data_IF_759946948002
#
_entry.id   IF_759946948002
#
_cell.length_a   1.000
_cell.length_b   1.000
_cell.length_c   1.000
_cell.angle_alpha   90.00
_cell.angle_beta   90.00
_cell.angle_gamma   90.00
#
_symmetry.space_group_name_H-M   'P 1'
#
loop_
_entity.id
_entity.type
_entity.pdbx_description
1 polymer ?
#
# COMPACT_ATOMS: atom_id res chain seq x y z
N UNK A 1 -15.85 9.27 -8.63
CA UNK A 1 -15.80 7.35 -7.90
C UNK A 1 -14.94 7.30 -8.93
N UNK A 2 -13.34 6.67 -8.28
CA UNK A 2 -13.05 5.95 -9.44
C UNK A 2 -12.90 4.49 -9.32
N UNK A 3 -14.31 4.02 -9.94
CA UNK A 3 -14.93 2.56 -10.41
C UNK A 3 -13.73 1.63 -10.36
N UNK A 4 -12.28 1.68 -11.28
CA UNK A 4 -11.38 0.65 -11.26
C UNK A 4 -10.33 1.03 -9.90
N UNK A 5 -10.02 1.90 -9.22
CA UNK A 5 -9.79 1.85 -8.15
C UNK A 5 -10.41 0.20 -7.34
N UNK A 6 -11.88 1.07 -6.91
CA UNK A 6 -12.78 0.39 -6.06
C UNK A 6 -12.69 -1.50 -6.29
N UNK A 7 -12.71 -1.78 -7.93
CA UNK A 7 -12.91 -2.81 -8.04
C UNK A 7 -11.34 -3.55 -7.81
N UNK A 8 -10.29 -2.79 -7.94
CA UNK A 8 -9.15 -3.37 -7.83
C UNK A 8 -8.75 -3.57 -6.30
N UNK A 9 -9.12 -2.87 -5.49
CA UNK A 9 -8.97 -3.09 -3.95
C UNK A 9 -9.52 -4.25 -3.32
N UNK A 10 -10.84 -4.45 -3.75
CA UNK A 10 -12.19 -5.36 -3.68
C UNK A 10 -11.69 -6.79 -4.20
N UNK A 11 -10.79 -7.16 -5.15
CA UNK A 11 -9.80 -7.91 -5.75
C UNK A 11 -8.92 -8.76 -4.68
N UNK A 12 -8.25 -7.15 -4.41
CA UNK A 12 -6.65 -7.59 -3.53
C UNK A 12 -7.03 -8.39 -2.52
N UNK A 13 -8.18 -7.54 -1.66
CA UNK A 13 -9.07 -8.22 -0.60
C UNK A 13 -9.55 -9.20 -0.31
N UNK A 14 -10.27 -10.30 -1.71
CA UNK A 14 -10.33 -11.47 -1.96
C UNK A 14 -9.33 -12.25 -1.81
N UNK A 15 -7.96 -11.60 -2.07
CA UNK A 15 -6.68 -12.42 -2.18
C UNK A 15 -6.20 -12.63 -0.77
N UNK A 16 -6.05 -11.49 -0.33
CA UNK A 16 -5.36 -11.32 0.90
C UNK A 16 -5.96 -11.14 1.92
N UNK A 17 -6.06 -11.94 3.32
CA UNK A 17 -7.19 -11.38 4.62
C UNK A 17 -6.11 -10.66 5.09
N UNK A 18 -4.96 -10.36 4.72
CA UNK A 18 -4.52 -8.60 5.54
C UNK A 18 -4.76 -7.66 5.16
N UNK A 19 -5.12 -7.46 3.25
CA UNK A 19 -5.77 -6.45 2.99
C UNK A 19 -7.17 -6.44 3.07
N UNK A 20 -8.37 -7.51 3.34
CA UNK A 20 -9.74 -7.52 4.07
C UNK A 20 -9.34 -6.81 5.46
N UNK A 21 -8.44 -7.38 6.30
CA UNK A 21 -8.01 -6.75 7.86
C UNK A 21 -8.03 -5.16 7.36
N UNK A 22 -7.19 -4.30 6.58
CA UNK A 22 -6.88 -3.38 6.76
C UNK A 22 -8.45 -2.51 6.43
N UNK A 23 -8.73 -2.55 5.19
CA UNK A 23 -10.14 -2.28 4.81
C UNK A 23 -11.24 -2.74 6.00
N UNK A 24 -11.03 -3.68 6.79
CA UNK A 24 -12.33 -3.46 8.06
C UNK A 24 -12.09 -2.76 9.15
N UNK A 25 -10.62 -2.78 9.40
CA UNK A 25 -10.24 -1.49 10.46
C UNK A 25 -10.60 -0.28 9.95
N UNK A 26 -10.94 0.34 8.60
CA UNK A 26 -11.51 2.04 8.03
C UNK A 26 -9.73 2.21 7.32
N UNK A 27 -9.02 1.63 7.19
CA UNK A 27 -7.76 2.24 6.26
C UNK A 27 -8.08 2.39 4.95
N UNK A 28 -7.26 3.80 4.24
CA UNK A 28 -7.86 4.10 3.03
C UNK A 28 -6.24 3.87 2.24
N UNK A 29 -6.72 2.95 1.08
CA UNK A 29 -5.90 2.73 0.23
C UNK A 29 -5.00 3.77 -0.27
N UNK A 30 -3.63 4.28 -0.06
CA UNK A 30 -2.93 5.00 -0.87
C UNK A 30 -2.13 4.95 -2.20
N UNK A 31 -1.20 3.65 -2.24
CA UNK A 31 -0.49 3.03 -3.48
C UNK A 31 -0.12 2.11 -3.35
N UNK A 32 0.33 1.45 -4.39
CA UNK A 32 0.82 -0.13 -4.77
C UNK A 32 1.99 0.30 -5.22
N UNK A 33 3.07 1.20 -4.83
CA UNK A 33 4.31 1.68 -5.85
C UNK A 33 5.68 1.91 -5.68
N UNK A 34 5.28 1.58 -4.11
CA UNK A 34 6.86 1.76 -3.32
C UNK A 34 7.42 0.16 -3.05
N UNK A 35 9.12 -0.01 -3.48
CA UNK A 35 10.00 -0.90 -2.65
C UNK A 35 9.84 -1.08 -1.47
N UNK A 36 9.88 -2.68 -1.31
CA UNK A 36 10.37 -2.72 0.20
C UNK A 36 11.55 -2.80 0.90
N UNK A 37 12.17 -2.47 0.02
CA UNK A 37 13.89 -2.66 0.17
C UNK A 37 13.94 -0.88 0.05
N UNK A 38 14.85 -0.62 1.73
CA UNK A 38 15.75 0.70 1.33
C UNK A 38 16.98 0.82 -0.09
N UNK A 39 16.34 1.41 -1.16
CA UNK A 39 17.46 1.74 -2.29
C UNK A 39 18.58 2.09 -2.11
N UNK A 40 20.24 1.67 -2.64
CA UNK A 40 21.48 2.28 -2.78
C UNK A 40 21.25 3.66 -2.55
N UNK A 41 21.93 4.48 -1.90
CA UNK A 41 22.08 5.78 -2.11
C UNK A 41 22.91 6.39 -3.27
N UNK A 42 22.08 7.26 -3.96
CA UNK A 42 21.53 8.45 -5.14
C UNK A 42 20.51 8.06 -6.37
N UNK A 43 19.36 6.91 -6.04
CA UNK A 43 18.62 6.43 -6.39
C UNK A 43 17.07 7.29 -6.15
N UNK A 44 16.48 8.59 -6.48
CA UNK A 44 15.69 9.03 -6.38
C UNK A 44 14.23 8.72 -6.30
N UNK A 45 13.98 7.84 -5.70
CA UNK A 45 12.55 7.11 -5.70
C UNK A 45 12.49 6.72 -3.94
N UNK A 46 11.24 6.50 -3.46
CA UNK A 46 10.68 6.93 -2.31
C UNK A 46 10.59 5.15 -1.75
N UNK A 47 11.06 4.68 -1.31
CA UNK A 47 10.68 3.54 -0.43
C UNK A 47 9.28 3.63 0.28
N UNK A 48 8.60 2.41 0.73
CA UNK A 48 7.43 2.35 1.35
C UNK A 48 7.62 2.61 2.92
N UNK A 49 8.70 2.61 3.37
CA UNK A 49 8.53 3.03 4.61
C UNK A 49 9.15 4.19 4.86
N UNK A 50 9.92 5.41 3.63
CA UNK A 50 10.08 6.62 3.27
C UNK A 50 8.70 7.26 3.42
N UNK A 51 7.69 6.72 2.49
CA UNK A 51 6.54 7.35 2.53
C UNK A 51 5.28 7.05 4.34
N UNK A 52 5.63 6.15 4.72
CA UNK A 52 5.35 5.82 5.38
C UNK A 52 5.20 6.63 7.32
N UNK A 53 7.11 6.50 7.09
CA UNK A 53 7.20 7.38 8.02
C UNK A 53 7.05 8.69 7.49
N UNK A 54 6.98 9.92 6.43
CA UNK A 54 6.31 11.15 6.31
C UNK A 54 4.99 11.29 6.54
N UNK A 55 4.06 10.18 6.35
CA UNK A 55 2.71 10.40 6.62
C UNK A 55 2.24 10.35 8.02
N UNK A 56 2.82 8.96 9.36
CA UNK A 56 2.85 9.06 10.58
C UNK A 56 3.77 10.62 10.86
N UNK A 57 4.27 11.42 10.34
CA UNK A 57 5.05 12.75 11.05
C UNK A 57 3.57 13.70 10.75
N UNK A 58 2.96 13.36 9.61
CA UNK A 58 1.37 14.17 9.62
C UNK A 58 0.56 13.90 10.54
N UNK A 59 0.32 12.70 10.74
CA UNK A 59 -0.25 12.33 12.42
C UNK A 59 -1.51 11.02 11.75
N UNK A 60 -1.27 10.67 10.69
CA UNK A 60 -1.88 9.45 9.95
C UNK A 60 -1.33 7.83 10.95
N UNK A 61 -2.38 7.03 10.91
CA UNK A 61 -1.59 5.63 11.41
C UNK A 61 -1.78 4.93 10.22
N UNK A 62 -0.05 4.38 9.68
CA UNK A 62 0.03 3.70 8.51
C UNK A 62 0.26 1.97 8.76
N UNK A 63 -0.62 1.49 7.71
CA UNK A 63 -0.23 -0.36 7.25
C UNK A 63 0.58 -0.28 5.99
N UNK A 64 1.47 -1.03 6.26
CA UNK A 64 2.20 -1.70 4.95
C UNK A 64 1.93 -2.92 4.44
N UNK A 65 0.85 -3.61 3.07
CA UNK A 65 0.93 -4.63 2.57
C UNK A 65 1.53 -5.10 1.57
N UNK A 66 1.54 -6.21 0.82
CA UNK A 66 2.29 -6.44 -0.37
C UNK A 66 1.19 -5.99 -1.38
N UNK A 67 1.84 -5.39 -2.32
CA UNK A 67 1.44 -4.63 -3.56
C UNK A 67 0.52 -5.76 -4.54
N UNK A 68 0.13 -5.36 -5.49
CA UNK A 68 -0.40 -6.25 -6.45
C UNK A 68 -0.93 -5.55 -7.51
N UNK A 69 -0.72 -5.93 -8.75
CA UNK A 69 -0.72 -5.53 -10.32
C UNK A 69 -2.52 -5.79 -10.35
N UNK A 70 -2.46 -5.18 -11.06
CA UNK A 70 -4.47 -4.95 -12.15
C UNK A 70 -4.87 -6.17 -12.06
N UNK A 71 -4.07 -7.18 -12.23
CA UNK A 71 -4.99 -8.60 -12.45
C UNK A 71 -4.84 -9.39 -10.79
N UNK A 72 -4.65 -8.85 -9.87
CA UNK A 72 -4.62 -9.13 -8.84
C UNK A 72 -3.42 -9.98 -8.16
N UNK A 73 -2.06 -10.03 -8.94
CA UNK A 73 -1.38 -10.79 -8.41
C UNK A 73 0.09 -10.16 -7.62
N UNK A 74 0.07 -10.88 -6.57
CA UNK A 74 1.66 -9.96 -5.81
C UNK A 74 2.72 -10.11 -6.52
N UNK A 75 3.23 -8.43 -6.37
CA UNK A 75 4.30 -8.17 -7.03
C UNK A 75 5.71 -7.99 -6.07
N UNK A 76 6.59 -9.04 -5.89
CA UNK A 76 7.48 -9.35 -5.08
C UNK A 76 8.20 -7.96 -4.96
N UNK A 77 8.88 -8.01 -3.70
CA UNK A 77 9.51 -6.79 -3.06
C UNK A 77 8.55 -5.32 -3.43
N UNK A 78 7.69 -5.29 -3.39
CA UNK A 78 6.98 -3.81 -3.73
C UNK A 78 5.74 -4.23 -2.60
N UNK A 79 5.54 -2.97 -2.11
CA UNK A 79 4.37 -2.67 -0.77
C UNK A 79 3.54 -2.07 -1.66
N UNK A 80 2.10 -1.86 -0.76
CA UNK A 80 0.78 -1.00 -0.75
C UNK A 80 1.22 -0.31 0.62
N UNK A 81 0.88 0.45 0.28
CA UNK A 81 0.75 2.21 1.74
C UNK A 81 -0.91 2.10 1.89
N UNK A 82 -1.59 2.36 3.06
CA UNK A 82 -2.46 2.71 3.47
C UNK A 82 -2.54 3.22 4.84
N UNK A 83 -3.52 4.24 4.68
CA UNK A 83 -3.21 5.04 5.90
C UNK A 83 -5.08 5.45 6.77
N UNK A 84 -5.09 6.03 7.53
CA UNK A 84 -6.15 6.11 8.85
C UNK A 84 -6.05 7.34 9.57
N UNK A 85 -6.69 8.17 9.28
CA UNK A 85 -6.83 9.49 10.55
C UNK A 85 -7.23 8.85 11.98
#
# INVERSE_FOLDING_TARGET
>A
MDFGRMAFIELMASRDPSIRRVLEEGYDFVTNAFTSEARPAGVRVKDAATVASQLEQEGYLIELCPAYNETGNPIPGMQSVWRKR
#
